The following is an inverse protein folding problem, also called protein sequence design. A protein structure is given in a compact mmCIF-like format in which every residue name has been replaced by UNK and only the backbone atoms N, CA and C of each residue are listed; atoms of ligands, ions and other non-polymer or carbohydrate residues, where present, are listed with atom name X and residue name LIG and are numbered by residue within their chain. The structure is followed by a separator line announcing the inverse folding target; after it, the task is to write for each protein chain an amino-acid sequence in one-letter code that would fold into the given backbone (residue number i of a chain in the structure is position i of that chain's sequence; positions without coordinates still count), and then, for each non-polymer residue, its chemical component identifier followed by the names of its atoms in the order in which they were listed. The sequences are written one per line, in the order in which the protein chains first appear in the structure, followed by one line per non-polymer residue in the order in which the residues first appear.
data_IF_330462522877
#
_entry.id   IF_330462522877
#
_cell.length_a   1.000
_cell.length_b   1.000
_cell.length_c   1.000
_cell.angle_alpha   90.00
_cell.angle_beta   90.00
_cell.angle_gamma   90.00
#
_symmetry.space_group_name_H-M   'P 1'
#
loop_
_entity.id
_entity.type
_entity.pdbx_description
1 polymer ?
#
# COMPACT_ATOMS: atom_id res chain seq x y z
N UNK A 1 3.24 -0.01 -24.55
CA UNK A 1 3.20 -0.19 -23.04
C UNK A 1 2.00 -1.78 -22.79
N UNK A 2 3.60 -3.16 -22.42
CA UNK A 2 2.21 -3.88 -22.02
C UNK A 2 1.38 -3.66 -20.95
N UNK A 3 0.12 -4.25 -20.64
CA UNK A 3 -0.75 -3.89 -19.26
C UNK A 3 -0.09 -4.62 -18.16
N UNK A 4 0.46 -3.79 -17.64
CA UNK A 4 0.95 -4.35 -16.36
C UNK A 4 0.36 -4.31 -14.88
N UNK A 5 -0.58 -5.77 -14.82
CA UNK A 5 -1.20 -5.97 -13.48
C UNK A 5 0.54 -5.94 -12.11
N UNK A 6 0.69 -5.22 -11.26
CA UNK A 6 1.76 -5.32 -10.47
C UNK A 6 0.92 -6.26 -9.55
N UNK A 7 0.15 -6.62 -8.45
CA UNK A 7 -0.91 -7.35 -7.86
C UNK A 7 -0.36 -8.36 -8.58
N UNK A 8 -0.50 -9.10 -9.48
CA UNK A 8 -0.47 -10.04 -10.48
C UNK A 8 0.89 -10.64 -11.04
N UNK A 9 2.21 -9.84 -10.09
CA UNK A 9 3.31 -10.12 -10.57
C UNK A 9 4.20 -11.30 -10.23
N UNK A 10 3.60 -11.56 -8.80
CA UNK A 10 3.72 -12.60 -8.07
C UNK A 10 2.57 -13.20 -7.21
N UNK A 11 2.24 -14.43 -8.61
CA UNK A 11 0.82 -14.85 -8.39
C UNK A 11 1.14 -16.14 -7.67
N UNK A 12 -0.21 -16.42 -6.73
CA UNK A 12 0.15 -17.37 -5.79
C UNK A 12 -1.64 -18.20 -5.88
N UNK A 13 -1.63 -19.60 -5.62
CA UNK A 13 -2.97 -20.07 -5.73
C UNK A 13 -4.21 -19.56 -5.01
N UNK A 14 -3.76 -18.98 -3.54
CA UNK A 14 -4.23 -18.55 -2.16
C UNK A 14 -4.46 -16.90 -2.60
N UNK A 15 -3.85 -16.19 -3.17
CA UNK A 15 -4.14 -14.83 -3.68
C UNK A 15 -5.52 -14.72 -4.97
N UNK A 16 -5.11 -15.79 -6.03
CA UNK A 16 -6.72 -16.24 -7.19
C UNK A 16 -7.38 -16.53 -6.25
N UNK A 17 -7.54 -17.57 -5.76
CA UNK A 17 -8.71 -18.17 -4.95
C UNK A 17 -9.63 -17.03 -3.93
N UNK A 18 -8.54 -15.95 -3.16
CA UNK A 18 -9.18 -15.39 -2.97
C UNK A 18 -9.58 -13.81 -3.81
N UNK A 19 -9.21 -13.85 -4.76
CA UNK A 19 -9.89 -12.67 -5.99
C UNK A 19 -10.98 -13.16 -6.20
N UNK A 20 -11.21 -14.60 -6.86
CA UNK A 20 -12.60 -15.32 -7.61
C UNK A 20 -13.42 -15.62 -6.37
N UNK A 21 -13.02 -15.68 -4.99
CA UNK A 21 -13.89 -15.58 -4.13
C UNK A 21 -14.79 -14.93 -3.41
N UNK A 22 -13.78 -13.67 -3.45
CA UNK A 22 -14.46 -12.42 -3.38
C UNK A 22 -14.37 -10.91 -4.22
N UNK A 23 -14.75 -11.65 -5.61
CA UNK A 23 -15.22 -10.55 -6.47
C UNK A 23 -16.41 -10.17 -6.33
N UNK A 24 -16.73 -8.82 -6.01
CA UNK A 24 -18.28 -8.70 -5.96
C UNK A 24 -19.13 -8.05 -6.49
N UNK A 25 -18.82 -8.13 -7.98
CA UNK A 25 -19.48 -7.77 -8.96
C UNK A 25 -20.50 -8.99 -9.98
N UNK A 26 -20.89 -9.65 -9.09
CA UNK A 26 -21.45 -11.27 -9.59
C UNK A 26 -22.58 -11.31 -8.99
N UNK A 27 -23.81 -11.75 -8.89
CA UNK A 27 -24.96 -12.24 -8.38
C UNK A 27 -25.08 -12.60 -6.95
N UNK A 28 -23.98 -13.63 -7.38
CA UNK A 28 -23.67 -14.46 -5.84
C UNK A 28 -22.41 -14.44 -4.72
N UNK A 29 -22.10 -13.10 -5.00
CA UNK A 29 -20.92 -12.79 -4.26
C UNK A 29 -20.84 -13.20 -2.67
N UNK A 30 -20.18 -14.22 -2.69
CA UNK A 30 -19.70 -14.66 -1.16
C UNK A 30 -20.10 -16.12 -1.00
N UNK A 31 -20.78 -16.51 -2.13
CA UNK A 31 -20.98 -17.90 -2.06
C UNK A 31 -19.86 -18.67 -2.06
N UNK A 32 -20.28 -20.15 -1.27
CA UNK A 32 -19.23 -21.12 -0.82
C UNK A 32 -18.60 -21.97 -2.41
N UNK A 33 -19.44 -21.71 -3.54
CA UNK A 33 -19.35 -22.51 -4.55
C UNK A 33 -18.41 -21.56 -5.59
N UNK A 34 -17.39 -22.18 -6.07
CA UNK A 34 -17.07 -21.32 -7.21
C UNK A 34 -17.62 -21.27 -8.29
N UNK A 35 -18.69 -21.96 -8.99
CA UNK A 35 -19.28 -22.22 -10.31
C UNK A 35 -20.13 -21.17 -10.68
N UNK A 36 -19.66 -19.49 -10.06
CA UNK A 36 -20.60 -18.71 -10.62
C UNK A 36 -20.31 -17.57 -11.53
N UNK A 37 -18.93 -17.93 -11.33
CA UNK A 37 -18.67 -16.49 -12.85
C UNK A 37 -18.67 -17.35 -14.12
N UNK A 38 -19.75 -16.73 -15.20
CA UNK A 38 -20.18 -16.47 -16.31
C UNK A 38 -18.92 -16.13 -16.99
N UNK A 39 -18.70 -16.56 -18.06
CA UNK A 39 -17.65 -16.14 -19.08
C UNK A 39 -17.16 -14.86 -19.43
N UNK A 40 -18.87 -13.58 -19.34
CA UNK A 40 -18.69 -12.58 -19.40
C UNK A 40 -17.93 -11.70 -18.01
N UNK A 41 -18.49 -12.49 -17.25
CA UNK A 41 -17.86 -12.09 -15.44
C UNK A 41 -16.40 -12.26 -15.04
N UNK A 42 -15.64 -13.50 -15.78
CA UNK A 42 -14.39 -13.66 -15.74
C UNK A 42 -13.83 -12.76 -16.89
N UNK A 43 -13.95 -12.23 -17.96
CA UNK A 43 -13.93 -11.43 -18.84
C UNK A 43 -13.69 -9.91 -18.12
N UNK A 44 -14.59 -9.45 -17.20
CA UNK A 44 -14.75 -8.25 -16.84
C UNK A 44 -13.58 -8.19 -15.98
N UNK A 45 -13.59 -9.72 -14.81
CA UNK A 45 -12.97 -9.69 -13.92
C UNK A 45 -10.95 -9.54 -14.40
N UNK A 46 -10.87 -10.46 -15.61
CA UNK A 46 -9.89 -10.41 -16.43
C UNK A 46 -9.25 -8.67 -16.98
N UNK A 47 -10.44 -7.60 -17.39
CA UNK A 47 -10.23 -6.72 -18.33
C UNK A 47 -10.01 -5.88 -16.77
N UNK A 48 -10.43 -5.71 -15.49
CA UNK A 48 -10.26 -5.34 -14.44
C UNK A 48 -8.95 -5.07 -14.01
N UNK A 49 -8.34 -6.43 -14.13
CA UNK A 49 -7.32 -6.58 -12.93
C UNK A 49 -5.98 -6.08 -14.25
N UNK A 50 -6.07 -6.27 -15.31
CA UNK A 50 -5.05 -6.10 -16.76
C UNK A 50 -5.29 -4.35 -16.68
N UNK A 51 -6.23 -3.65 -16.71
CA UNK A 51 -6.11 -1.69 -16.67
C UNK A 51 -6.33 -1.37 -15.43
N UNK A 52 -6.97 -1.66 -14.15
CA UNK A 52 -6.47 -0.99 -13.03
C UNK A 52 -7.20 -2.24 -11.95
N UNK A 53 -6.24 -2.73 -10.95
CA UNK A 53 -6.20 -3.57 -9.86
C UNK A 53 -6.86 -3.12 -8.72
N UNK A 54 -7.16 -1.58 -8.68
CA UNK A 54 -7.35 -0.98 -7.74
C UNK A 54 -9.09 -1.37 -7.23
N UNK A 55 -9.76 -1.19 -8.20
CA UNK A 55 -11.36 -1.96 -7.77
C UNK A 55 -11.38 -3.11 -6.81
N UNK A 56 -10.44 -3.94 -7.37
CA UNK A 56 -10.18 -5.70 -7.03
C UNK A 56 -9.49 -5.69 -5.49
N UNK A 57 -8.69 -4.74 -5.39
CA UNK A 57 -7.65 -5.19 -3.80
C UNK A 57 -8.62 -4.28 -2.84
N UNK A 58 -9.27 -3.46 -3.12
CA UNK A 58 -10.51 -2.54 -2.22
C UNK A 58 -11.78 -3.80 -1.77
N UNK A 59 -11.88 -4.64 -2.70
CA UNK A 59 -12.74 -5.97 -2.53
C UNK A 59 -12.32 -6.88 -1.78
N UNK A 60 -11.47 -7.40 -2.03
CA UNK A 60 -10.68 -8.57 -1.10
C UNK A 60 -9.77 -8.33 0.02
N UNK A 61 -9.50 -7.21 -0.01
CA UNK A 61 -9.09 -6.42 1.29
C UNK A 61 -9.82 -5.34 2.26
N UNK A 62 -10.96 -5.98 2.19
CA UNK A 62 -11.95 -4.49 2.96
C UNK A 62 -11.32 -3.93 4.13
N UNK A 63 -11.83 -2.58 4.09
CA UNK A 63 -12.00 -1.56 5.40
C UNK A 63 -12.31 -2.43 6.48
N UNK A 64 -13.33 -2.94 6.36
CA UNK A 64 -14.26 -3.48 7.38
C UNK A 64 -13.09 -4.93 8.59
N UNK A 65 -11.93 -5.25 7.82
CA UNK A 65 -11.28 -6.28 7.81
C UNK A 65 -10.23 -5.38 8.65
N UNK A 66 -10.07 -4.24 8.24
CA UNK A 66 -8.76 -3.64 9.19
C UNK A 66 -7.76 -3.17 8.00
N UNK A 67 -8.24 -3.20 6.93
CA UNK A 67 -7.23 -3.08 5.54
C UNK A 67 -7.21 -1.49 5.57
N UNK A 68 -6.16 -1.31 4.95
CA UNK A 68 -5.82 0.20 5.29
C UNK A 68 -6.84 1.00 3.48
N UNK A 69 -7.16 0.77 2.99
CA UNK A 69 -8.07 0.96 2.09
C UNK A 69 -9.40 1.58 2.19
N UNK A 70 -9.80 2.59 1.15
CA UNK A 70 -11.20 3.04 1.06
C UNK A 70 -12.27 2.46 1.14
N UNK A 71 -13.42 2.20 2.02
CA UNK A 71 -14.69 1.21 1.65
C UNK A 71 -14.84 1.46 0.43
N UNK A 72 -14.99 0.32 -0.73
CA UNK A 72 -15.69 0.00 -1.69
C UNK A 72 -17.21 -0.13 -1.76
N UNK A 73 -17.91 1.11 -3.04
CA UNK A 73 -19.25 0.80 -2.77
C UNK A 73 -19.62 0.64 -4.19
N UNK A 74 -18.91 0.20 -5.26
CA UNK A 74 -19.19 -0.34 -6.21
C UNK A 74 -18.83 0.42 -7.88
N UNK A 75 -18.82 -0.27 -9.01
CA UNK A 75 -18.42 -0.22 -10.08
C UNK A 75 -19.86 0.05 -11.03
N UNK A 76 -19.48 0.74 -12.00
CA UNK A 76 -20.05 1.03 -13.51
C UNK A 76 -19.28 1.12 -14.19
N UNK A 77 -18.90 -0.04 -15.52
CA UNK A 77 -18.10 0.24 -16.36
C UNK A 77 -16.79 0.74 -15.88
N UNK A 78 -15.71 2.05 -16.21
CA UNK A 78 -14.68 1.78 -15.79
C UNK A 78 -14.46 2.93 -14.56
N UNK A 79 -15.92 3.30 -14.49
CA UNK A 79 -15.85 4.21 -13.21
C UNK A 79 -16.29 3.61 -11.67
N UNK A 80 -15.54 3.82 -11.15
CA UNK A 80 -15.18 3.09 -9.24
C UNK A 80 -15.74 3.67 -8.54
N UNK A 81 -16.93 3.23 -7.04
CA UNK A 81 -16.84 4.38 -6.20
C UNK A 81 -16.52 3.75 -5.19
N UNK A 82 -15.75 4.78 -4.28
CA UNK A 82 -15.27 4.77 -2.68
C UNK A 82 -15.56 5.38 -1.82
N UNK A 83 -15.36 5.38 -0.67
CA UNK A 83 -15.46 6.46 0.23
C UNK A 83 -14.48 7.52 0.21
N UNK A 84 -14.94 9.47 0.58
CA UNK A 84 -14.79 10.02 0.07
C UNK A 84 -12.96 10.30 0.95
N UNK A 85 -11.73 10.39 0.18
CA UNK A 85 -10.37 11.25 1.17
C UNK A 85 -10.00 12.51 0.40
N UNK A 86 -9.26 12.83 1.07
CA UNK A 86 -8.20 14.18 0.21
C UNK A 86 -6.94 13.63 0.21
N UNK A 87 -6.40 13.73 -1.11
CA UNK A 87 -4.88 13.52 -1.16
C UNK A 87 -3.95 13.85 -0.39
N UNK A 88 -2.54 13.00 0.29
CA UNK A 88 -1.67 13.70 0.63
C UNK A 88 -0.45 14.72 0.41
N UNK A 89 -0.84 15.20 -1.02
CA UNK A 89 -0.71 16.67 -1.42
C UNK A 89 -1.10 17.34 -0.35
N UNK A 90 -2.40 17.76 -0.32
CA UNK A 90 -3.17 18.57 0.09
C UNK A 90 -2.63 18.97 1.76
N UNK A 91 -2.11 18.03 1.91
CA UNK A 91 -0.83 17.95 3.71
C UNK A 91 -0.03 18.82 3.44
N UNK A 92 0.57 18.63 2.64
CA UNK A 92 2.46 19.45 2.61
C UNK A 92 2.18 20.68 2.69
N UNK A 93 1.67 21.45 3.05
CA UNK A 93 1.32 22.85 3.68
C UNK A 93 0.29 22.90 5.01
N UNK A 94 0.86 21.25 5.58
CA UNK A 94 -0.13 21.28 7.10
C UNK A 94 1.12 21.75 8.03
N UNK A 95 -0.09 22.43 9.46
CA UNK A 95 0.83 22.08 10.56
C UNK A 95 2.18 21.14 11.23
N UNK A 96 3.02 21.25 12.12
CA UNK A 96 3.92 20.89 12.07
C UNK A 96 3.26 19.17 12.55
N UNK A 97 2.71 19.59 13.44
CA UNK A 97 1.70 18.09 14.33
C UNK A 97 1.28 17.14 13.64
N UNK A 98 0.25 17.91 12.23
CA UNK A 98 -0.47 17.14 11.45
C UNK A 98 0.77 16.57 10.50
N UNK A 99 1.82 17.38 10.14
CA UNK A 99 2.55 16.13 9.28
C UNK A 99 3.11 15.43 10.11
N UNK A 100 3.66 15.40 11.61
CA UNK A 100 4.26 14.22 12.43
C UNK A 100 3.39 13.25 12.19
N UNK A 101 2.12 13.59 12.43
CA UNK A 101 1.21 12.33 12.60
C UNK A 101 0.84 11.94 11.06
N UNK A 102 0.77 12.66 10.09
CA UNK A 102 0.69 11.62 9.12
C UNK A 102 1.80 10.88 8.48
N UNK A 103 2.96 11.45 8.83
CA UNK A 103 4.54 10.53 8.61
C UNK A 103 4.78 9.45 9.22
N UNK A 104 4.19 9.31 10.71
CA UNK A 104 3.81 7.97 11.50
C UNK A 104 2.55 7.08 10.82
N UNK A 105 1.81 7.64 11.14
CA UNK A 105 0.40 6.54 10.04
C UNK A 105 1.04 6.22 8.89
N UNK A 106 2.03 6.56 7.90
CA UNK A 106 2.13 6.16 6.71
C UNK A 106 3.50 4.95 7.42
N UNK A 107 4.00 5.14 8.19
CA UNK A 107 4.88 4.19 8.56
C UNK A 107 4.71 2.76 8.96
N UNK A 108 3.18 3.40 9.96
CA UNK A 108 2.44 2.78 10.02
C UNK A 108 1.58 1.22 9.13
N UNK A 109 1.05 2.18 8.19
CA UNK A 109 0.06 1.56 7.27
C UNK A 109 1.39 0.70 6.67
N UNK A 110 2.14 1.01 6.40
CA UNK A 110 3.22 0.30 5.76
C UNK A 110 3.82 -1.18 6.36
N UNK A 111 3.67 -0.92 7.77
CA UNK A 111 4.41 -2.54 8.55
C UNK A 111 3.10 -2.83 8.27
N UNK A 112 1.77 -2.85 8.28
CA UNK A 112 0.82 -3.48 8.02
C UNK A 112 1.01 -3.77 6.93
N UNK A 113 1.26 -3.55 5.56
CA UNK A 113 1.48 -3.90 4.42
C UNK A 113 2.83 -5.09 4.51
N UNK A 114 3.55 -4.48 4.79
CA UNK A 114 5.01 -5.54 5.03
C UNK A 114 4.36 -7.02 5.98
N UNK A 115 3.76 -6.33 7.14
CA UNK A 115 3.38 -7.72 7.81
C UNK A 115 2.27 -7.84 8.21
N UNK A 116 1.42 -9.10 8.43
CA UNK A 116 -0.10 -9.10 8.62
C UNK A 116 -0.39 -10.34 8.82
N UNK A 117 -1.52 -10.39 9.50
CA UNK A 117 -2.43 -11.82 9.93
C UNK A 117 -2.26 -13.12 8.79
N UNK A 118 -2.49 -12.66 6.81
CA UNK A 118 -2.67 -13.10 5.98
C UNK A 118 -1.51 -13.94 5.27
N UNK A 119 -0.18 -12.97 6.27
CA UNK A 119 0.98 -13.60 5.19
C UNK A 119 0.94 -12.69 3.95
N UNK A 120 0.35 -11.71 3.72
CA UNK A 120 0.61 -11.14 2.33
C UNK A 120 1.51 -10.41 2.34
N UNK A 121 2.91 -9.66 1.76
CA UNK A 121 3.44 -8.99 1.49
C UNK A 121 3.00 -7.88 0.11
N UNK A 122 2.80 -6.29 0.69
CA UNK A 122 2.05 -5.73 0.06
C UNK A 122 3.17 -4.67 -0.43
N UNK A 123 3.99 -4.50 -1.49
CA UNK A 123 4.98 -2.95 -2.22
C UNK A 123 4.26 -2.44 -3.53
N UNK A 124 4.22 -1.48 -3.25
CA UNK A 124 4.51 -0.30 -4.49
C UNK A 124 5.63 -0.30 -5.51
N UNK A 125 5.18 -0.29 -6.92
CA UNK A 125 5.71 -0.26 -7.91
C UNK A 125 6.20 1.22 -8.00
N UNK A 126 5.35 1.46 -8.13
CA UNK A 126 5.28 3.60 -8.07
C UNK A 126 4.34 4.04 -6.78
N UNK A 127 5.00 5.29 -6.60
CA UNK A 127 4.35 6.32 -5.69
C UNK A 127 4.21 8.19 -5.70
N UNK A 128 3.27 8.31 -6.14
CA UNK A 128 2.73 9.76 -6.11
C UNK A 128 1.84 10.40 -4.93
N UNK A 129 2.07 11.69 -5.39
CA UNK A 129 1.10 12.32 -4.30
C UNK A 129 -0.58 12.22 -4.43
N UNK A 130 -0.98 11.25 -4.77
CA UNK A 130 -2.12 10.99 -5.37
C UNK A 130 -2.57 9.40 -4.67
N UNK A 131 -1.23 8.87 -4.20
CA UNK A 131 -1.33 7.34 -3.70
C UNK A 131 -2.05 7.38 -2.37
N UNK A 132 -1.62 8.41 -1.41
CA UNK A 132 -2.37 8.05 0.13
C UNK A 132 -3.15 8.99 0.14
N UNK A 133 -4.05 9.06 0.93
CA UNK A 133 -5.27 10.31 1.03
C UNK A 133 -5.82 10.10 2.94
N UNK A 134 -6.47 11.15 3.10
CA UNK A 134 -6.54 11.39 4.50
C UNK A 134 -8.19 11.48 4.37
N UNK A 135 -8.65 10.55 5.05
CA UNK A 135 -10.46 11.18 5.40
C UNK A 135 -10.66 12.35 6.35
N UNK A 136 -11.71 12.41 6.57
CA UNK A 136 -12.24 13.85 7.54
C UNK A 136 -11.55 13.96 8.99
N UNK A 137 -11.53 12.43 9.62
CA UNK A 137 -11.70 12.24 10.56
C UNK A 137 -10.05 12.19 11.24
N UNK A 138 -8.71 12.53 10.09
CA UNK A 138 -7.76 12.71 10.23
C UNK A 138 -6.63 11.12 9.65
N UNK A 139 -7.47 9.94 9.73
CA UNK A 139 -6.85 8.97 9.52
C UNK A 139 -6.09 8.83 7.71
N UNK A 140 -4.97 8.23 7.67
CA UNK A 140 -4.32 8.03 6.64
C UNK A 140 -4.66 6.77 5.98
N UNK A 141 -4.63 6.35 4.74
CA UNK A 141 -5.22 5.29 3.71
C UNK A 141 -4.54 4.94 2.22
N UNK A 142 -4.56 4.51 2.27
CA UNK A 142 -4.16 3.95 0.82
C UNK A 142 -5.20 4.04 -0.46
N UNK A 143 -4.99 5.38 -0.77
CA UNK A 143 -6.55 5.94 -1.72
C UNK A 143 -6.17 5.72 -3.31
N UNK A 144 -5.21 5.28 -3.51
CA UNK A 144 -4.46 4.50 -5.20
C UNK A 144 -3.74 3.48 -5.22
N UNK A 145 -4.17 2.19 -5.42
CA UNK A 145 -3.80 0.84 -4.98
C UNK A 145 -3.56 0.36 -6.33
N UNK A 146 -3.39 0.94 -7.54
CA UNK A 146 -3.67 0.65 -8.59
C UNK A 146 -1.69 0.10 -9.18
N UNK A 147 -0.82 0.83 -8.19
CA UNK A 147 1.03 0.60 -8.19
C UNK A 147 0.84 -0.72 -7.19
N UNK A 148 0.05 -1.17 -6.60
CA UNK A 148 0.31 -2.62 -5.66
C UNK A 148 0.80 -3.96 -6.17
N UNK A 149 1.66 -4.21 -5.70
CA UNK A 149 1.94 -5.60 -6.25
C UNK A 149 1.30 -6.64 -5.02
N UNK A 150 1.57 -7.76 -4.69
CA UNK A 150 1.44 -9.07 -3.33
C UNK A 150 2.55 -9.60 -3.79
N UNK A 151 3.04 -10.19 -2.89
CA UNK A 151 3.92 -11.91 -2.46
C UNK A 151 3.10 -12.34 -1.56
N UNK A 152 2.96 -13.65 -1.86
CA UNK A 152 2.24 -14.36 -0.88
C UNK A 152 3.63 -15.53 -0.09
N UNK A 153 3.43 -15.13 1.49
CA UNK A 153 4.50 -15.16 2.01
C UNK A 153 4.43 -16.78 2.13
N UNK A 154 3.48 -17.19 2.56
CA UNK A 154 2.56 -18.86 2.94
C UNK A 154 2.82 -19.67 1.84
N UNK A 155 2.77 -19.68 0.59
CA UNK A 155 2.96 -20.56 -0.64
C UNK A 155 4.18 -19.39 -1.23
N UNK A 156 5.51 -18.94 -0.19
CA UNK A 156 6.30 -18.19 -1.03
C UNK A 156 7.61 -19.06 -0.33
N UNK A 157 7.96 -20.61 -0.50
CA UNK A 157 9.25 -20.61 -0.54
C UNK A 157 9.00 -22.59 -1.42
N UNK A 158 8.19 -22.77 -1.57
CA UNK A 158 7.95 -23.73 -2.27
C UNK A 158 8.96 -23.45 -4.23
N UNK A 159 10.05 -24.08 -3.65
CA UNK A 159 10.69 -24.18 -5.16
C UNK A 159 9.90 -24.70 -5.84
N UNK A 160 9.31 -24.46 -7.14
CA UNK A 160 9.28 -25.26 -8.66
C UNK A 160 9.77 -25.62 -8.95
N UNK A 161 10.43 -26.48 -8.84
CA UNK A 161 11.76 -27.82 -9.46
C UNK A 161 11.76 -27.11 -10.86
N UNK A 162 12.89 -26.23 -11.35
CA UNK A 162 12.84 -25.57 -12.54
C UNK A 162 13.02 -24.01 -13.29
N UNK A 163 13.79 -23.83 -13.44
CA UNK A 163 13.54 -22.06 -14.38
C UNK A 163 12.35 -21.67 -15.35
N UNK A 164 11.30 -21.70 -14.71
CA UNK A 164 10.05 -21.18 -15.13
C UNK A 164 10.23 -19.78 -15.01
N UNK A 165 10.91 -19.02 -16.32
CA UNK A 165 10.65 -17.74 -16.22
C UNK A 165 8.82 -17.11 -16.32
N UNK A 166 8.31 -16.99 -15.46
CA UNK A 166 6.85 -16.51 -14.89
C UNK A 166 6.70 -15.25 -16.19
N UNK A 167 5.93 -15.98 -16.83
CA UNK A 167 5.27 -14.48 -18.38
C UNK A 167 4.01 -14.44 -17.47
N UNK A 168 4.33 -12.98 -17.21
CA UNK A 168 2.96 -12.11 -17.31
C UNK A 168 1.76 -12.29 -17.77
N UNK A 169 0.90 -12.95 -17.61
CA UNK A 169 -0.03 -13.32 -18.34
C UNK A 169 -1.00 -12.58 -19.53
N UNK A 170 -1.12 -10.91 -18.58
CA UNK A 170 -1.23 -9.63 -19.21
C UNK A 170 -0.53 -8.89 -20.02
N UNK A 171 0.82 -8.77 -19.72
CA UNK A 171 2.22 -8.40 -20.45
C UNK A 171 1.85 -8.96 -22.13
N UNK A 172 1.52 -10.25 -22.34
CA UNK A 172 1.62 -11.43 -23.39
C UNK A 172 -0.05 -11.02 -24.24
N UNK A 173 -1.14 -10.29 -23.40
CA UNK A 173 -1.73 -9.40 -24.41
C UNK A 173 -1.48 -8.34 -25.45
N UNK A 174 -0.53 -8.36 -25.31
CA UNK A 174 0.34 -7.26 -26.51
C UNK A 174 1.05 -8.26 -27.18
N UNK A 175 1.53 -7.57 -28.55
CA UNK A 175 2.51 -8.05 -29.57
C UNK A 175 3.77 -8.37 -29.37
N UNK A 176 4.11 -7.53 -28.15
CA UNK A 176 5.60 -7.96 -27.93
C UNK A 176 5.73 -7.79 -26.21
N UNK A 177 5.67 -9.14 -26.37
CA UNK A 177 5.63 -9.73 -24.74
C UNK A 177 7.46 -9.88 -24.04
N UNK A 178 7.15 -8.80 -23.48
CA UNK A 178 8.77 -8.84 -23.48
C UNK A 178 8.94 -9.49 -21.36
N UNK A 179 9.70 -10.36 -21.83
CA UNK A 179 9.11 -11.66 -20.69
C UNK A 179 10.04 -12.01 -19.38
N UNK A 180 11.09 -11.00 -19.23
CA UNK A 180 11.51 -11.16 -17.90
C UNK A 180 11.64 -10.07 -16.43
N UNK A 181 10.45 -10.42 -16.02
CA UNK A 181 10.30 -9.92 -14.60
C UNK A 181 11.71 -9.83 -13.52
N UNK A 182 12.15 -8.90 -12.59
CA UNK A 182 12.99 -9.08 -11.52
C UNK A 182 11.91 -10.06 -10.85
N UNK A 183 13.04 -11.38 -10.38
CA UNK A 183 12.64 -12.03 -9.52
C UNK A 183 11.32 -11.36 -7.97
N UNK A 184 10.59 -12.59 -7.40
CA UNK A 184 9.38 -11.96 -6.47
C UNK A 184 10.83 -11.46 -5.86
N UNK A 185 11.58 -13.03 -5.06
CA UNK A 185 12.54 -12.43 -4.38
C UNK A 185 13.49 -11.60 -4.40
N UNK A 186 13.65 -10.67 -4.92
CA UNK A 186 14.76 -9.54 -5.22
C UNK A 186 13.54 -8.25 -4.71
N UNK A 187 12.72 -8.26 -4.67
CA UNK A 187 11.84 -7.19 -3.41
C UNK A 187 11.64 -7.36 -1.97
N UNK A 188 12.18 -6.64 -1.52
CA UNK A 188 12.98 -6.38 -0.30
C UNK A 188 11.68 -5.81 0.61
N UNK A 189 11.38 -6.21 2.15
CA UNK A 189 10.42 -5.45 2.86
C UNK A 189 10.46 -4.31 2.93
N UNK A 190 11.70 -3.56 2.75
CA UNK A 190 12.11 -2.16 3.18
C UNK A 190 11.74 -1.22 1.58
N UNK A 191 11.37 -2.24 0.69
CA UNK A 191 10.95 -1.68 -0.54
C UNK A 191 10.01 -0.09 -0.74
N UNK A 192 9.34 -0.73 -0.21
CA UNK A 192 7.91 0.63 -0.39
C UNK A 192 8.20 1.67 1.12
N UNK A 193 9.01 1.18 2.00
CA UNK A 193 9.49 2.29 3.12
C UNK A 193 10.59 3.74 2.49
N UNK A 194 11.89 2.92 1.44
CA UNK A 194 12.85 3.83 0.58
C UNK A 194 12.03 4.38 -0.04
N UNK A 195 10.99 4.03 -0.67
CA UNK A 195 9.75 4.94 -2.04
C UNK A 195 9.36 5.80 -1.06
N UNK A 196 8.61 5.66 0.01
CA UNK A 196 8.40 6.80 1.01
C UNK A 196 9.28 7.87 1.57
N UNK A 197 10.42 7.25 1.93
CA UNK A 197 11.08 8.42 1.88
C UNK A 197 11.98 9.43 1.08
N UNK A 198 11.84 8.63 0.17
CA UNK A 198 12.38 9.64 -1.27
C UNK A 198 11.11 10.70 -1.50
N UNK A 199 9.89 9.83 -1.99
CA UNK A 199 9.48 11.09 -2.71
C UNK A 199 8.28 11.28 -2.04
N UNK A 200 7.79 11.40 -0.93
CA UNK A 200 6.44 11.76 0.13
C UNK A 200 6.83 12.41 1.29
N UNK A 201 7.68 11.66 2.15
CA UNK A 201 8.02 12.48 3.64
C UNK A 201 9.26 13.40 3.21
N UNK A 202 10.14 13.80 2.54
CA UNK A 202 10.63 15.16 2.20
C UNK A 202 9.69 16.20 1.67
N UNK A 203 8.34 15.75 1.28
CA UNK A 203 7.86 16.93 0.60
C UNK A 203 6.55 16.99 1.99
N UNK A 204 6.52 16.49 2.92
CA UNK A 204 5.41 16.16 4.13
C UNK A 204 6.19 17.19 4.96
N UNK A 205 7.79 17.16 5.48
CA UNK A 205 8.49 16.93 6.44
C UNK A 205 9.28 18.41 6.45
N UNK A 206 9.39 18.89 5.41
CA UNK A 206 10.42 20.32 4.84
C UNK A 206 10.23 20.60 5.70
N UNK A 207 11.36 21.64 6.34
CA UNK A 207 11.30 22.77 7.00
C UNK A 207 9.95 22.88 7.95
N UNK A 208 9.52 21.89 8.49
CA UNK A 208 8.31 22.25 9.35
C UNK A 208 8.78 22.21 10.90
N UNK A 209 10.06 21.56 10.74
CA UNK A 209 9.87 21.93 12.50
C UNK A 209 11.24 22.88 13.18
N UNK A 210 11.64 23.39 14.28
CA UNK A 210 12.65 24.34 14.69
C UNK A 210 14.13 23.29 14.41
N UNK A 211 15.34 24.56 14.12
CA UNK A 211 16.31 23.55 14.52
C UNK A 211 16.52 23.75 16.04
N UNK A 212 17.39 22.69 16.00
CA UNK A 212 18.25 21.64 15.45
C UNK A 212 17.50 19.80 14.71
N UNK A 213 16.06 20.39 15.09
CA UNK A 213 15.36 18.75 14.80
C UNK A 213 15.09 18.78 13.59
N UNK A 214 15.20 19.69 12.86
CA UNK A 214 14.88 19.22 11.11
C UNK A 214 16.00 18.94 10.47
N UNK A 215 17.42 19.26 11.17
CA UNK A 215 18.71 18.31 10.49
C UNK A 215 18.72 17.38 11.06
N UNK A 216 18.34 16.93 12.09
CA UNK A 216 17.98 15.56 12.53
C UNK A 216 16.76 14.33 11.70
N UNK A 217 15.97 15.05 11.04
CA UNK A 217 14.70 14.37 10.90
C UNK A 217 15.15 14.18 9.13
N UNK A 218 15.75 15.24 8.73
CA UNK A 218 16.42 15.61 7.40
C UNK A 218 17.97 14.27 7.20
N UNK A 219 18.89 14.34 8.15
CA UNK A 219 19.47 13.29 8.03
C UNK A 219 19.09 11.53 7.92
N UNK A 220 18.03 11.37 8.90
CA UNK A 220 16.91 9.90 8.80
C UNK A 220 16.43 9.62 7.90
N UNK A 221 15.78 11.14 6.88
CA UNK A 221 15.21 10.64 5.65
C UNK A 221 15.80 10.17 4.63
N UNK A 222 17.39 10.78 4.97
CA UNK A 222 18.34 10.90 3.81
C UNK A 222 18.74 9.39 3.79
N UNK A 223 19.10 8.44 5.07
CA UNK A 223 19.77 7.65 5.45
C UNK A 223 18.38 6.25 4.87
N UNK A 224 17.53 6.60 5.32
CA UNK A 224 15.81 5.93 4.69
C UNK A 224 16.04 5.87 3.19
N UNK A 225 16.18 6.84 2.40
CA UNK A 225 16.37 7.21 1.09
C UNK A 225 17.32 6.31 0.28
N UNK A 226 18.17 6.35 1.15
CA UNK A 226 19.66 5.79 0.22
C UNK A 226 19.48 4.21 0.62
N UNK A 227 18.12 3.69 1.20
CA UNK A 227 18.40 2.43 1.35
C UNK A 227 18.82 0.87 0.41
N UNK A 228 18.20 1.19 -0.37
CA UNK A 228 18.40 0.67 -1.78
C UNK A 228 19.45 0.12 -2.20
N UNK A 229 20.80 1.03 -1.86
CA UNK A 229 21.95 0.59 -1.79
C UNK A 229 22.63 0.09 -0.78
N UNK A 230 22.32 0.29 0.55
CA UNK A 230 22.82 -0.19 1.35
C UNK A 230 21.67 -0.51 2.66
N UNK A 231 21.47 -2.35 2.46
CA UNK A 231 20.04 -2.80 3.29
C UNK A 231 20.03 -2.27 5.26
N UNK A 232 21.61 -2.30 5.19
CA UNK A 232 21.63 -1.77 7.28
C UNK A 232 21.32 -0.85 7.38
N UNK A 233 20.33 -0.27 7.95
CA UNK A 233 20.03 1.27 7.96
C UNK A 233 18.87 1.76 8.00
N UNK A 234 17.72 1.46 7.04
CA UNK A 234 16.71 1.83 6.76
C UNK A 234 15.89 1.37 7.84
N UNK A 235 15.21 0.34 8.29
CA UNK A 235 14.78 0.40 9.51
C UNK A 235 14.75 0.91 10.77
N UNK A 236 16.40 1.27 11.40
CA UNK A 236 16.98 1.97 12.05
C UNK A 236 16.70 3.38 12.12
N UNK A 237 17.13 3.77 11.12
CA UNK A 237 16.52 5.34 10.30
C UNK A 237 14.89 5.47 10.82
N UNK A 238 14.24 4.67 10.27
CA UNK A 238 12.62 4.83 10.59
C UNK A 238 12.66 4.64 11.82
N UNK A 239 12.61 3.96 12.70
CA UNK A 239 12.81 3.68 14.29
C UNK A 239 13.36 5.29 14.55
N UNK A 240 14.74 5.82 14.40
CA UNK A 240 14.88 7.42 15.24
C UNK A 240 14.16 8.55 14.79
N UNK A 241 13.92 8.03 12.87
CA UNK A 241 12.48 9.66 12.94
C UNK A 241 11.08 8.92 13.78
N UNK A 242 10.37 8.06 13.65
CA UNK A 242 9.36 7.57 14.59
C UNK A 242 9.66 8.40 16.28
N UNK A 243 10.86 7.99 16.64
CA UNK A 243 11.33 8.98 18.09
C UNK A 243 11.46 10.11 18.02
N UNK A 244 11.54 10.96 16.78
CA UNK A 244 11.82 12.26 16.81
C UNK A 244 10.27 12.50 17.09
N UNK A 245 9.45 11.86 15.54
CA UNK A 245 8.14 12.93 15.46
C UNK A 245 6.94 12.52 16.48
N UNK A 246 6.97 11.49 17.19
CA UNK A 246 6.38 10.74 18.07
C UNK A 246 5.79 11.89 19.37
N UNK A 247 7.00 12.57 19.75
CA UNK A 247 6.33 13.44 20.66
C UNK A 247 6.15 15.04 20.02
N UNK A 248 5.84 15.22 19.37
CA UNK A 248 5.29 16.02 18.00
C UNK A 248 3.67 15.87 18.05
N UNK A 249 3.02 14.68 17.93
CA UNK A 249 2.04 14.22 17.82
C UNK A 249 0.70 15.03 19.46
N UNK A 250 -0.06 16.01 19.20
CA UNK A 250 -1.20 16.86 20.18
C UNK A 250 -1.89 15.96 20.05
N UNK A 251 -2.47 15.93 21.24
CA UNK A 251 -3.57 15.15 21.67
C UNK A 251 -4.97 15.79 22.18
N UNK A 252 -5.20 16.85 20.75
CA UNK A 252 -6.45 17.52 20.61
C UNK A 252 -7.59 17.13 20.02
N UNK A 253 -8.48 17.32 20.41
CA UNK A 253 -9.87 16.57 20.44
C UNK A 253 -10.26 16.53 18.76
N UNK A 254 -9.62 17.46 17.69
CA UNK A 254 -9.61 17.23 16.40
C UNK A 254 -8.55 16.03 15.84
N UNK A 255 -8.29 15.28 17.20
CA UNK A 255 -7.63 13.78 16.79
C UNK A 255 -7.73 12.73 17.46
N UNK A 256 -9.36 12.51 17.57
CA UNK A 256 -10.33 11.79 18.35
C UNK A 256 -9.82 10.10 18.52
N UNK A 257 -9.27 9.99 17.32
CA UNK A 257 -8.84 8.74 17.05
C UNK A 257 -7.43 8.43 17.91
N UNK A 258 -6.72 9.09 18.58
CA UNK A 258 -5.74 8.61 18.96
C UNK A 258 -5.90 8.54 21.18
N UNK A 259 -7.14 8.63 21.30
CA UNK A 259 -7.80 8.26 22.43
C UNK A 259 -7.73 6.80 22.59
N UNK A 260 -7.15 5.80 22.67
CA UNK A 260 -7.21 6.05 24.57
C UNK A 260 -5.75 6.08 24.31
N UNK A 261 -4.63 6.53 23.45
CA UNK A 261 -3.09 6.77 23.73
C UNK A 261 -3.00 7.84 24.52
N UNK A 262 -3.72 9.22 24.44
CA UNK A 262 -4.01 9.91 24.51
C UNK A 262 -4.37 10.62 25.87
N UNK A 263 -5.38 9.16 26.91
CA UNK A 263 -5.75 9.13 28.17
C UNK A 263 -4.84 8.17 29.10
N UNK A 264 -4.02 7.50 28.33
CA UNK A 264 -3.51 5.96 29.25
C UNK A 264 -1.49 6.51 29.25
N UNK A 265 -1.25 7.41 28.24
CA UNK A 265 0.13 7.60 27.93
C UNK A 265 0.86 8.66 28.81
N UNK A 266 1.95 8.42 29.40
CA UNK A 266 2.13 9.66 30.54
C UNK A 266 3.37 10.34 29.77
N UNK A 267 3.65 10.03 28.62
CA UNK A 267 4.49 10.29 27.20
C UNK A 267 3.99 11.62 26.20
N UNK A 268 2.80 11.94 26.45
CA UNK A 268 1.77 12.77 25.78
C UNK A 268 1.46 13.64 26.30
#
# INVERSE_FOLDING_TARGET
QGLSSPMLRCPSQRLLDRIVRRYAEVPDAGSIYMDHLTDRDKLRLLYTLSVNSHPILLQIFPDVEGWPFPRYLGSCGRLVVSASTRPLRDFYGAAPEVAADLALQLFAVLRSMATNDLNYFFYFTHLDAGTFGVFNNGHLFIRDASTLGIIDKEEGSQLSDGQQEYKDIFSCLTVDCQSAFVSCDSITEEHSLVMVCQELLPKLLKGKFPQPMQEKIDSFLQRCADGLHNDQGVSKAIAKLVELLKPLRSCDSRFAYRYPDCKYSDKY
#
